data_IF_644237094416
#
_entry.id   IF_644237094416
#
_cell.length_a   1.000
_cell.length_b   1.000
_cell.length_c   1.000
_cell.angle_alpha   90.00
_cell.angle_beta   90.00
_cell.angle_gamma   90.00
#
_symmetry.space_group_name_H-M   'P 1'
#
loop_
_entity.id
_entity.type
_entity.pdbx_description
1 polymer ?
#
# COMPACT_ATOMS: atom_id res chain seq x y z
N UNK A 1 -49.79 5.69 -43.33
CA UNK A 1 -50.97 4.95 -42.50
C UNK A 1 -50.30 5.07 -41.32
N UNK A 2 -50.50 6.06 -40.38
CA UNK A 2 -50.35 6.36 -39.12
C UNK A 2 -48.66 6.81 -38.83
N UNK A 3 -47.76 7.80 -38.86
CA UNK A 3 -47.27 8.93 -37.51
C UNK A 3 -47.56 8.33 -36.49
N UNK A 4 -47.01 7.71 -35.33
CA UNK A 4 -46.69 8.06 -33.89
C UNK A 4 -45.89 8.83 -33.46
N UNK A 5 -45.20 10.06 -33.93
CA UNK A 5 -44.99 10.81 -33.18
C UNK A 5 -46.13 11.70 -32.10
N UNK A 6 -45.55 12.05 -31.28
CA UNK A 6 -46.51 12.63 -30.02
C UNK A 6 -47.53 11.61 -28.99
N UNK A 7 -47.12 11.23 -28.19
CA UNK A 7 -47.58 10.93 -27.19
C UNK A 7 -46.76 12.35 -26.12
N UNK A 8 -47.46 13.20 -25.85
CA UNK A 8 -46.85 13.64 -24.63
C UNK A 8 -45.82 13.75 -23.18
N UNK A 9 -44.59 14.08 -23.43
CA UNK A 9 -44.94 15.66 -22.65
C UNK A 9 -45.85 15.81 -21.70
N UNK A 10 -45.37 15.08 -20.39
CA UNK A 10 -46.36 15.44 -19.05
C UNK A 10 -44.67 15.78 -18.03
N UNK A 11 -44.68 16.59 -16.62
CA UNK A 11 -44.33 15.93 -15.77
C UNK A 11 -43.07 15.93 -15.38
N UNK A 12 -42.38 17.40 -15.76
CA UNK A 12 -41.74 18.15 -14.30
C UNK A 12 -41.43 17.42 -13.62
N UNK A 13 -39.60 17.46 -13.54
CA UNK A 13 -38.68 18.07 -12.34
C UNK A 13 -39.22 17.04 -11.18
N UNK A 14 -37.87 16.37 -10.85
CA UNK A 14 -37.91 15.64 -10.04
C UNK A 14 -36.25 15.96 -9.19
N UNK A 15 -35.85 16.86 -8.91
CA UNK A 15 -34.69 17.38 -8.66
C UNK A 15 -34.34 16.94 -7.52
N UNK A 16 -35.14 15.96 -6.54
CA UNK A 16 -34.58 16.44 -5.15
C UNK A 16 -33.61 14.73 -5.34
N UNK A 17 -34.22 13.95 -5.81
CA UNK A 17 -33.31 12.20 -5.99
C UNK A 17 -31.75 12.59 -6.33
N UNK A 18 -31.51 13.53 -7.14
CA UNK A 18 -30.41 13.60 -7.93
C UNK A 18 -29.11 14.42 -6.62
N UNK A 19 -29.93 14.89 -6.35
CA UNK A 19 -29.18 15.28 -4.35
C UNK A 19 -28.68 14.75 -3.58
N UNK A 20 -30.27 13.71 -3.16
CA UNK A 20 -29.06 13.04 -2.20
C UNK A 20 -28.52 11.54 -2.43
N UNK A 21 -28.44 11.41 -4.09
CA UNK A 21 -27.10 10.14 -4.92
C UNK A 21 -26.08 10.63 -4.48
N UNK A 22 -26.05 12.25 -4.74
CA UNK A 22 -24.56 13.12 -5.05
C UNK A 22 -24.15 13.13 -3.49
N UNK A 23 -25.40 13.38 -2.55
CA UNK A 23 -24.38 13.90 -1.28
C UNK A 23 -24.59 12.49 -0.41
N UNK A 24 -24.91 11.11 -0.84
CA UNK A 24 -24.48 9.79 -0.61
C UNK A 24 -23.18 9.58 -0.36
N UNK A 25 -22.42 9.80 -2.07
CA UNK A 25 -20.82 9.59 -2.56
C UNK A 25 -20.24 10.35 -2.15
N UNK A 26 -20.81 11.77 -1.73
CA UNK A 26 -19.14 12.71 -1.08
C UNK A 26 -19.61 12.36 0.33
N UNK A 27 -20.63 12.24 1.31
CA UNK A 27 -20.98 11.23 2.30
C UNK A 27 -20.06 9.94 2.32
N UNK A 28 -19.75 9.11 1.64
CA UNK A 28 -19.00 7.88 1.26
C UNK A 28 -17.72 7.83 1.30
N UNK A 29 -16.93 8.86 0.32
CA UNK A 29 -15.73 9.45 0.22
C UNK A 29 -15.36 10.56 1.13
N UNK A 30 -16.30 11.32 2.26
CA UNK A 30 -15.49 11.89 2.97
C UNK A 30 -14.93 11.20 4.30
N UNK A 31 -16.20 10.01 4.67
CA UNK A 31 -15.75 8.84 5.79
C UNK A 31 -14.52 7.90 5.21
N UNK A 32 -14.49 7.87 4.03
CA UNK A 32 -12.77 7.02 3.79
C UNK A 32 -12.06 7.47 4.08
N UNK A 33 -11.70 9.34 3.61
CA UNK A 33 -10.84 10.19 3.39
C UNK A 33 -10.33 10.11 5.21
N UNK A 34 -11.30 10.16 6.15
CA UNK A 34 -11.38 10.59 7.62
C UNK A 34 -10.80 8.97 8.36
N UNK A 35 -11.20 8.11 7.83
CA UNK A 35 -11.18 6.93 8.09
C UNK A 35 -9.26 6.49 8.04
N UNK A 36 -8.70 6.98 6.49
CA UNK A 36 -7.52 6.78 6.40
C UNK A 36 -6.57 7.85 7.03
N UNK A 37 -7.00 8.65 7.59
CA UNK A 37 -6.06 10.11 8.42
C UNK A 37 -6.07 10.01 10.00
N UNK A 38 -6.84 8.99 10.77
CA UNK A 38 -7.33 9.03 11.91
C UNK A 38 -5.62 8.49 12.69
N UNK A 39 -4.92 7.45 12.32
CA UNK A 39 -3.69 7.35 13.17
C UNK A 39 -2.75 8.49 13.06
N UNK A 40 -2.86 9.51 12.62
CA UNK A 40 -1.90 10.53 12.86
C UNK A 40 -1.46 11.66 13.48
N UNK A 41 -2.88 11.51 14.01
CA UNK A 41 -3.31 12.81 15.38
C UNK A 41 -2.87 11.90 16.77
N UNK A 42 -2.65 10.27 16.97
CA UNK A 42 -1.98 9.61 18.54
C UNK A 42 -0.66 9.57 18.92
N UNK A 43 0.04 10.26 17.91
CA UNK A 43 1.68 10.15 18.39
C UNK A 43 1.65 12.23 19.17
N UNK A 44 0.73 12.61 18.93
CA UNK A 44 1.57 14.39 19.69
C UNK A 44 1.57 13.90 21.04
N UNK A 45 1.15 13.06 21.71
CA UNK A 45 0.97 13.22 23.32
C UNK A 45 1.63 12.18 23.93
N UNK A 46 2.67 11.58 23.76
CA UNK A 46 3.37 10.58 24.49
C UNK A 46 4.63 11.12 24.86
N UNK A 47 5.28 12.36 25.16
CA UNK A 47 6.94 12.86 25.29
C UNK A 47 6.66 14.10 26.42
N UNK A 48 4.91 14.20 27.12
CA UNK A 48 5.57 14.91 28.40
C UNK A 48 5.68 13.63 29.44
N UNK A 49 6.65 13.20 30.07
CA UNK A 49 7.03 12.80 31.28
C UNK A 49 7.91 12.22 31.70
N UNK A 50 9.17 13.31 31.35
CA UNK A 50 10.74 12.20 31.82
C UNK A 50 11.76 13.62 32.21
N UNK A 51 11.32 13.83 33.43
CA UNK A 51 11.86 14.53 34.19
C UNK A 51 11.53 14.17 35.75
N UNK A 52 12.60 13.76 36.82
CA UNK A 52 12.76 13.32 37.79
C UNK A 52 12.98 12.18 37.93
N UNK A 53 14.39 11.22 37.85
CA UNK A 53 14.54 10.45 38.87
C UNK A 53 16.25 10.69 39.64
N UNK A 54 16.20 10.53 40.49
CA UNK A 54 17.56 10.69 41.52
C UNK A 54 18.20 10.09 41.09
N UNK A 55 19.99 10.09 40.99
CA UNK A 55 20.95 9.44 40.78
C UNK A 55 20.85 7.82 42.08
N UNK A 56 21.15 7.25 41.13
CA UNK A 56 21.40 5.49 42.14
C UNK A 56 22.16 4.90 40.78
N UNK A 57 23.85 4.90 40.74
CA UNK A 57 24.18 3.33 40.78
C UNK A 57 24.43 2.26 39.66
N UNK A 58 23.46 2.82 38.20
CA UNK A 58 23.58 1.70 37.23
C UNK A 58 24.55 1.49 36.56
N UNK A 59 25.15 0.81 36.92
CA UNK A 59 26.64 -0.41 36.08
C UNK A 59 26.22 -0.16 34.81
N UNK A 60 25.20 0.27 34.11
CA UNK A 60 25.16 -0.22 32.62
C UNK A 60 24.66 0.62 31.25
N UNK A 61 25.36 1.25 30.71
CA UNK A 61 24.95 3.04 30.34
C UNK A 61 23.55 2.68 29.31
N UNK A 62 22.72 3.12 28.83
CA UNK A 62 22.07 3.07 27.92
C UNK A 62 22.71 3.94 26.37
N UNK A 63 22.43 2.85 25.26
CA UNK A 63 22.40 3.48 24.06
C UNK A 63 23.68 3.05 23.30
N UNK A 64 23.84 2.10 22.50
CA UNK A 64 24.89 1.64 21.90
C UNK A 64 24.04 1.44 19.98
N UNK A 65 23.59 2.58 19.69
CA UNK A 65 23.84 2.12 17.85
C UNK A 65 25.04 1.46 17.74
N UNK A 66 26.55 1.80 18.26
CA UNK A 66 27.70 1.31 18.27
C UNK A 66 27.74 -0.14 18.13
N UNK A 67 26.68 -0.89 18.67
CA UNK A 67 26.89 -2.36 18.45
C UNK A 67 26.69 -2.42 17.32
N UNK A 68 25.88 -2.05 15.97
CA UNK A 68 26.03 -2.11 14.85
C UNK A 68 27.75 -1.86 14.01
N UNK A 69 28.11 -1.09 14.28
CA UNK A 69 29.72 -0.90 14.05
C UNK A 69 31.00 -1.99 14.75
N UNK A 70 30.59 -2.91 15.62
CA UNK A 70 31.31 -3.72 16.21
C UNK A 70 31.19 -4.70 14.87
N UNK A 71 30.53 -4.83 14.21
CA UNK A 71 30.08 -6.34 13.21
C UNK A 71 30.71 -5.85 11.82
N UNK A 72 32.34 -5.48 11.73
CA UNK A 72 33.24 -5.15 10.54
C UNK A 72 33.34 -6.03 9.39
N UNK A 73 32.53 -7.46 9.68
CA UNK A 73 32.81 -8.40 8.46
C UNK A 73 31.39 -8.53 7.79
N UNK A 74 31.04 -7.84 6.92
CA UNK A 74 29.90 -8.47 6.42
C UNK A 74 30.10 -9.49 5.75
N UNK A 75 29.47 -11.07 5.41
CA UNK A 75 29.30 -11.94 5.11
C UNK A 75 28.93 -11.56 3.82
N UNK A 76 30.03 -11.29 2.82
CA UNK A 76 29.64 -11.41 1.36
C UNK A 76 29.81 -12.84 0.71
N UNK A 77 28.76 -14.07 1.10
CA UNK A 77 28.69 -14.58 0.23
C UNK A 77 27.68 -14.72 -0.55
N UNK A 78 28.18 -14.18 -2.05
CA UNK A 78 27.63 -14.27 -3.49
C UNK A 78 27.28 -15.45 -3.43
N UNK A 79 25.88 -16.36 -4.09
CA UNK A 79 25.71 -17.52 -4.90
C UNK A 79 26.84 -17.61 -5.96
N UNK A 80 26.89 -18.76 -5.54
CA UNK A 80 27.91 -18.98 -7.19
C UNK A 80 26.79 -18.86 -8.63
N UNK A 81 26.88 -18.25 -9.91
CA UNK A 81 25.97 -17.91 -10.49
C UNK A 81 26.12 -19.31 -11.50
N UNK A 82 24.68 -19.69 -11.13
CA UNK A 82 24.47 -21.02 -11.81
C UNK A 82 22.94 -20.73 -12.89
N UNK A 83 23.12 -20.15 -14.37
CA UNK A 83 22.58 -20.58 -15.29
C UNK A 83 20.98 -21.20 -14.78
N UNK A 84 21.37 -22.25 -15.21
CA UNK A 84 20.19 -23.87 -15.18
C UNK A 84 19.49 -23.23 -13.95
N UNK A 85 19.75 -23.37 -12.72
CA UNK A 85 19.05 -22.58 -11.31
C UNK A 85 18.23 -21.49 -11.79
N UNK A 86 19.14 -20.30 -12.16
CA UNK A 86 18.54 -18.77 -12.22
C UNK A 86 17.30 -19.28 -13.59
N UNK A 87 17.09 -19.72 -14.47
CA UNK A 87 16.04 -20.24 -15.64
C UNK A 87 15.01 -20.63 -14.53
N UNK A 88 15.30 -21.67 -14.13
CA UNK A 88 14.20 -22.64 -13.41
C UNK A 88 13.52 -22.24 -12.31
N UNK A 89 14.05 -21.40 -11.41
CA UNK A 89 13.37 -20.64 -10.66
C UNK A 89 12.65 -19.26 -10.83
N UNK A 90 13.22 -18.78 -11.82
CA UNK A 90 13.00 -17.45 -11.87
C UNK A 90 12.58 -16.80 -12.93
N UNK A 91 12.59 -17.87 -13.94
CA UNK A 91 12.33 -17.96 -15.64
C UNK A 91 10.78 -17.78 -15.75
N UNK A 92 10.40 -17.33 -17.12
CA UNK A 92 9.32 -17.23 -17.60
C UNK A 92 8.14 -18.37 -17.26
N UNK A 93 8.52 -19.60 -17.45
CA UNK A 93 7.86 -20.91 -17.38
C UNK A 93 7.42 -20.94 -16.28
N UNK A 94 8.12 -20.69 -15.25
CA UNK A 94 8.29 -21.33 -14.10
C UNK A 94 7.18 -19.81 -13.21
N UNK A 95 6.77 -18.79 -14.03
CA UNK A 95 6.28 -17.90 -13.16
C UNK A 95 5.22 -17.95 -13.81
N UNK A 96 4.79 -18.87 -15.09
CA UNK A 96 3.41 -18.91 -15.70
C UNK A 96 2.50 -19.83 -15.30
N UNK A 97 3.31 -21.01 -14.78
CA UNK A 97 2.87 -22.45 -14.54
C UNK A 97 2.08 -21.71 -12.72
N UNK A 98 2.61 -20.93 -12.31
CA UNK A 98 1.23 -20.80 -10.84
C UNK A 98 0.55 -19.18 -10.87
N UNK A 99 -0.61 -19.43 -10.70
CA UNK A 99 -1.18 -18.50 -10.47
C UNK A 99 -0.63 -17.35 -9.50
N UNK A 100 0.20 -17.17 -8.71
CA UNK A 100 0.48 -16.59 -8.00
C UNK A 100 2.04 -15.74 -8.77
N UNK A 101 2.84 -16.25 -9.86
CA UNK A 101 3.40 -16.17 -10.57
C UNK A 101 3.00 -15.09 -11.52
N UNK A 102 1.53 -15.50 -12.29
CA UNK A 102 1.20 -15.02 -13.48
C UNK A 102 0.94 -13.65 -12.68
N UNK A 103 0.39 -13.13 -11.84
CA UNK A 103 0.11 -11.54 -11.01
C UNK A 103 1.55 -10.74 -10.36
N UNK A 104 2.40 -11.59 -10.61
CA UNK A 104 3.73 -10.91 -10.61
C UNK A 104 4.13 -10.36 -11.83
N UNK A 105 4.18 -11.58 -12.87
CA UNK A 105 3.90 -10.86 -14.50
C UNK A 105 3.14 -9.16 -14.34
N UNK A 106 1.87 -9.85 -14.09
CA UNK A 106 0.71 -8.46 -14.22
C UNK A 106 1.30 -7.53 -13.44
N UNK A 107 2.02 -7.21 -12.55
CA UNK A 107 2.23 -6.38 -11.38
C UNK A 107 3.51 -5.97 -11.90
N UNK A 108 4.35 -6.37 -12.78
CA UNK A 108 5.52 -5.90 -13.34
C UNK A 108 5.27 -5.51 -14.70
N UNK A 109 4.01 -5.58 -15.40
CA UNK A 109 3.74 -5.14 -16.50
C UNK A 109 2.69 -3.71 -16.64
N UNK A 110 2.31 -3.85 -15.46
CA UNK A 110 1.73 -2.50 -15.14
C UNK A 110 2.56 -1.71 -14.23
N UNK A 111 3.51 -2.15 -13.70
CA UNK A 111 4.73 -0.96 -13.59
C UNK A 111 5.72 -0.24 -15.15
N UNK A 112 5.20 -1.03 -15.99
CA UNK A 112 6.38 -0.95 -16.84
C UNK A 112 8.07 -0.98 -17.00
N UNK A 113 7.76 -2.08 -16.28
CA UNK A 113 9.46 -2.67 -16.34
C UNK A 113 9.48 -3.60 -18.00
N UNK A 114 10.56 -3.53 -18.40
CA UNK A 114 10.71 -4.09 -19.52
C UNK A 114 11.27 -5.15 -19.16
N UNK A 115 12.11 -5.90 -18.69
CA UNK A 115 12.57 -7.07 -17.85
C UNK A 115 11.33 -7.93 -17.05
N UNK A 116 10.31 -8.98 -17.54
CA UNK A 116 9.53 -9.20 -16.59
C UNK A 116 9.96 -10.53 -15.84
N UNK A 117 10.77 -11.44 -16.68
CA UNK A 117 11.24 -12.44 -16.04
C UNK A 117 12.26 -12.50 -16.19
N UNK A 118 13.44 -13.75 -15.23
CA UNK A 118 14.55 -14.12 -15.98
C UNK A 118 14.72 -15.15 -17.22
#
# INVERSE_FOLDING_TARGET
MTDISAFCAAHEDFPVMKEIIETQELISMSRFMTAILQPLKCVAQSFHTISQVPSSNALVKPDSFLLTAVRTKVRCYFPRPNEVRRVRRHGWNARISTPNGRRIIMRRLLKGRFVLSH
#
